data_IF_354189097182
#
_entry.id   IF_354189097182
#
_cell.length_a   1.000
_cell.length_b   1.000
_cell.length_c   1.000
_cell.angle_alpha   90.00
_cell.angle_beta   90.00
_cell.angle_gamma   90.00
#
_symmetry.space_group_name_H-M   'P 1'
#
loop_
_entity.id
_entity.type
_entity.pdbx_description
1 polymer ?
#
# COMPACT_ATOMS: atom_id res chain seq x y z
N UNK A 1 5.80 31.42 -46.13
CA UNK A 1 5.70 30.81 -45.05
C UNK A 1 4.79 31.00 -43.85
N UNK A 2 3.40 30.59 -43.77
CA UNK A 2 2.44 30.87 -43.43
C UNK A 2 2.47 31.36 -41.69
N UNK A 3 2.99 32.52 -41.22
CA UNK A 3 3.63 32.25 -39.50
C UNK A 3 2.34 32.01 -38.55
N UNK A 4 0.92 31.98 -38.83
CA UNK A 4 0.04 31.47 -38.39
C UNK A 4 -0.26 29.58 -38.13
N UNK A 5 -0.19 29.35 -39.22
CA UNK A 5 0.27 27.68 -39.43
C UNK A 5 2.08 27.53 -38.20
N UNK A 6 2.70 27.94 -38.75
CA UNK A 6 4.19 27.63 -37.86
C UNK A 6 3.94 27.85 -36.34
N UNK A 7 2.77 28.94 -35.86
CA UNK A 7 2.56 29.28 -34.41
C UNK A 7 1.66 27.44 -33.79
N UNK A 8 0.43 27.30 -34.50
CA UNK A 8 -0.16 26.15 -34.55
C UNK A 8 0.63 24.90 -33.73
N UNK A 9 1.31 24.82 -35.00
CA UNK A 9 2.11 23.29 -35.28
C UNK A 9 3.17 23.13 -33.83
N UNK A 10 3.99 24.73 -33.50
CA UNK A 10 4.63 24.66 -31.90
C UNK A 10 3.86 24.69 -30.58
N UNK A 11 2.14 25.55 -30.29
CA UNK A 11 1.65 24.99 -29.97
C UNK A 11 1.70 23.44 -29.40
N UNK A 12 1.15 22.90 -30.52
CA UNK A 12 0.64 21.46 -30.57
C UNK A 12 1.98 20.35 -30.06
N UNK A 13 3.05 20.59 -30.26
CA UNK A 13 4.21 20.10 -29.86
C UNK A 13 4.76 20.66 -28.14
N UNK A 14 3.89 21.69 -27.50
CA UNK A 14 4.51 21.82 -26.43
C UNK A 14 3.04 21.02 -25.69
N UNK A 15 2.18 21.25 -26.12
CA UNK A 15 1.16 20.27 -25.31
C UNK A 15 1.13 19.11 -25.05
N UNK A 16 2.38 18.22 -25.87
CA UNK A 16 2.32 16.69 -26.32
C UNK A 16 3.35 16.40 -24.92
N UNK A 17 3.65 17.46 -23.93
CA UNK A 17 4.76 16.86 -22.73
C UNK A 17 4.40 16.77 -21.51
N UNK A 18 2.73 17.30 -21.57
CA UNK A 18 2.35 16.73 -20.76
C UNK A 18 1.24 15.61 -20.02
N UNK A 19 1.78 14.83 -21.07
CA UNK A 19 0.95 13.42 -20.80
C UNK A 19 1.96 12.30 -19.58
N UNK A 20 2.83 13.10 -19.50
CA UNK A 20 3.48 11.99 -18.10
C UNK A 20 3.57 12.42 -17.00
N UNK A 21 1.96 11.70 -16.90
CA UNK A 21 1.25 11.92 -15.70
C UNK A 21 0.10 10.92 -15.17
N UNK A 22 0.17 10.34 -16.44
CA UNK A 22 -0.75 8.55 -16.43
C UNK A 22 0.34 7.52 -15.80
N UNK A 23 -0.42 7.61 -14.49
CA UNK A 23 -0.22 5.99 -13.50
C UNK A 23 0.90 4.93 -14.12
N UNK A 24 2.03 5.11 -13.94
CA UNK A 24 2.69 3.64 -13.82
C UNK A 24 2.68 3.03 -12.20
N UNK A 25 1.48 2.35 -12.49
CA UNK A 25 1.56 1.46 -11.58
C UNK A 25 2.91 0.22 -11.31
N UNK A 26 3.86 0.74 -11.13
CA UNK A 26 5.27 -0.53 -11.19
C UNK A 26 4.69 -1.71 -10.13
N UNK A 27 4.09 -2.36 -10.86
CA UNK A 27 4.20 -3.76 -10.08
C UNK A 27 5.53 -4.44 -10.94
N UNK A 28 6.64 -3.56 -10.22
CA UNK A 28 7.93 -4.21 -10.43
C UNK A 28 8.29 -5.11 -9.01
N UNK A 29 7.81 -6.28 -9.16
CA UNK A 29 8.31 -7.14 -8.33
C UNK A 29 9.51 -7.15 -8.13
N UNK A 30 10.16 -6.30 -7.11
CA UNK A 30 11.80 -6.14 -6.65
C UNK A 30 11.53 -7.45 -5.95
N UNK A 31 12.28 -8.39 -6.82
CA UNK A 31 12.35 -10.05 -6.22
C UNK A 31 14.12 -9.15 -5.23
N UNK A 32 13.60 -9.46 -4.13
CA UNK A 32 14.24 -9.06 -2.77
C UNK A 32 13.41 -8.22 -1.78
N UNK A 33 12.28 -7.60 -1.91
CA UNK A 33 11.51 -6.54 -1.10
C UNK A 33 10.53 -7.35 0.20
N UNK A 34 11.53 -7.88 1.20
CA UNK A 34 10.37 -8.21 2.22
C UNK A 34 9.25 -7.60 2.81
N UNK A 35 8.94 -6.40 2.42
CA UNK A 35 7.50 -5.60 3.07
C UNK A 35 6.84 -5.78 1.83
N UNK A 36 7.03 -6.49 0.85
CA UNK A 36 6.59 -6.34 -0.71
C UNK A 36 6.13 -7.51 -0.44
N UNK A 37 6.35 -8.17 -0.07
CA UNK A 37 5.78 -9.88 -0.33
C UNK A 37 5.44 -10.37 1.45
N UNK A 38 3.95 -9.62 1.21
CA UNK A 38 3.28 -10.11 2.67
C UNK A 38 2.35 -10.99 2.22
N UNK A 39 1.90 -11.93 3.28
CA UNK A 39 0.21 -12.43 3.64
C UNK A 39 -0.34 -11.99 4.30
N UNK A 40 -1.39 -11.65 4.33
CA UNK A 40 -2.65 -11.01 5.16
C UNK A 40 -3.57 -12.16 5.04
N UNK A 41 -4.07 -13.03 6.39
CA UNK A 41 -5.14 -13.57 6.47
C UNK A 41 -5.62 -13.77 7.56
N UNK A 42 -6.60 -14.05 8.30
CA UNK A 42 -7.81 -14.45 7.26
C UNK A 42 -8.65 -13.39 6.72
N UNK A 43 -9.02 -13.15 5.67
CA UNK A 43 -9.71 -11.61 4.70
C UNK A 43 -11.63 -13.16 4.13
N UNK A 44 -12.24 -12.56 4.67
CA UNK A 44 -12.75 -11.69 5.54
C UNK A 44 -11.89 -12.22 7.20
N UNK A 45 -11.88 -11.25 7.96
CA UNK A 45 -11.15 -11.40 9.65
C UNK A 45 -12.23 -11.26 10.06
N UNK A 46 -12.15 -11.89 11.52
CA UNK A 46 -13.37 -12.04 12.36
C UNK A 46 -12.93 -11.09 13.64
N UNK A 47 -11.66 -11.65 14.30
CA UNK A 47 -11.03 -11.31 15.34
C UNK A 47 -9.50 -11.25 15.55
N UNK A 48 -8.91 -11.49 15.11
CA UNK A 48 -7.34 -11.17 14.38
C UNK A 48 -7.06 -11.43 12.90
N UNK A 49 -5.93 -10.66 12.53
CA UNK A 49 -5.44 -10.25 11.02
C UNK A 49 -3.81 -11.08 11.22
N UNK A 50 -3.88 -11.81 10.65
CA UNK A 50 -2.58 -12.39 10.49
C UNK A 50 -1.57 -11.69 9.65
N UNK A 51 -0.64 -11.58 9.65
CA UNK A 51 0.25 -11.03 8.48
C UNK A 51 1.98 -12.19 8.77
N UNK A 52 2.20 -12.33 7.91
CA UNK A 52 3.66 -13.15 7.70
C UNK A 52 4.04 -12.71 6.57
N UNK A 53 5.50 -12.60 6.65
CA UNK A 53 6.37 -12.24 6.05
C UNK A 53 7.33 -13.19 5.56
N UNK A 54 7.91 -13.39 4.49
CA UNK A 54 8.92 -14.03 3.67
C UNK A 54 10.69 -13.94 4.15
N UNK A 55 10.79 -13.13 4.96
CA UNK A 55 12.03 -12.81 5.69
C UNK A 55 11.68 -12.19 7.25
N UNK A 56 12.88 -12.57 8.26
CA UNK A 56 12.68 -12.00 9.85
C UNK A 56 12.71 -10.61 10.20
N UNK A 57 11.70 -9.34 9.30
CA UNK A 57 11.62 -8.37 9.70
C UNK A 57 10.04 -8.11 10.92
N UNK A 58 9.14 -8.92 11.09
CA UNK A 58 8.19 -8.58 11.80
C UNK A 58 8.23 -7.44 12.86
N UNK A 59 9.22 -7.65 13.35
CA UNK A 59 9.74 -6.86 14.89
C UNK A 59 10.27 -5.01 14.33
N UNK A 60 10.74 -4.75 12.84
CA UNK A 60 11.34 -3.68 11.99
C UNK A 60 10.14 -3.13 11.15
N UNK A 61 8.78 -3.54 11.31
CA UNK A 61 7.88 -2.84 10.52
C UNK A 61 6.91 -2.13 11.25
N UNK A 62 6.36 -1.02 10.78
CA UNK A 62 4.96 -0.22 11.45
C UNK A 62 3.85 -0.87 10.69
N UNK A 63 3.03 -0.92 11.26
CA UNK A 63 1.72 -1.42 10.98
C UNK A 63 0.71 -0.01 10.91
N UNK A 64 0.12 0.24 10.33
CA UNK A 64 -1.20 1.53 10.84
C UNK A 64 -2.28 0.66 9.72
N UNK A 65 -3.44 0.57 10.43
CA UNK A 65 -5.29 0.29 9.83
C UNK A 65 -5.55 1.68 9.51
N UNK A 66 -5.98 1.92 8.23
CA UNK A 66 -7.35 2.61 7.78
C UNK A 66 -8.22 2.30 7.98
N UNK A 67 -9.29 3.01 7.57
CA UNK A 67 -10.93 3.09 7.20
C UNK A 67 -11.24 2.99 6.04
N UNK A 68 -12.38 2.80 5.17
CA UNK A 68 -12.28 3.20 3.78
C UNK A 68 -12.48 4.33 3.88
N UNK A 69 -12.49 5.26 4.64
CA UNK A 69 -12.13 6.92 4.60
C UNK A 69 -10.80 7.43 4.48
N UNK A 70 -9.86 6.39 4.63
CA UNK A 70 -7.93 7.20 5.02
C UNK A 70 -7.95 7.29 6.29
N UNK A 71 -9.42 7.70 6.89
CA UNK A 71 -9.13 7.81 9.18
C UNK A 71 -8.30 6.69 9.22
N UNK A 72 -6.71 6.80 9.70
CA UNK A 72 -6.29 5.72 10.95
C UNK A 72 -7.22 5.38 12.16
N UNK A 73 -6.82 4.18 12.44
CA UNK A 73 -7.41 3.35 13.12
C UNK A 73 -6.43 2.56 14.28
N UNK A 74 -6.31 3.10 15.70
CA UNK A 74 -5.33 2.41 16.66
C UNK A 74 -5.80 1.03 16.87
N UNK A 75 -4.73 0.20 16.77
CA UNK A 75 -5.17 -1.25 16.68
C UNK A 75 -4.34 -2.23 17.53
N UNK A 76 -4.57 -2.98 18.35
CA UNK A 76 -3.06 -3.26 18.95
C UNK A 76 -2.88 -4.45 18.00
N UNK A 77 -1.41 -4.68 18.04
CA UNK A 77 -0.16 -5.61 17.49
C UNK A 77 0.50 -6.27 18.01
N UNK A 78 0.35 -7.60 18.56
CA UNK A 78 1.31 -8.04 18.60
C UNK A 78 2.16 -9.19 17.76
N UNK A 79 3.37 -9.33 18.15
CA UNK A 79 4.74 -10.15 17.22
C UNK A 79 4.80 -11.14 18.17
N UNK A 80 4.52 -12.56 16.74
CA UNK A 80 4.51 -13.52 17.53
C UNK A 80 5.97 -14.40 17.50
N UNK A 81 6.71 -14.01 16.77
CA UNK A 81 7.79 -14.21 16.26
C UNK A 81 8.40 -13.30 15.28
N UNK A 82 9.67 -13.56 14.66
CA UNK A 82 10.23 -13.19 13.74
C UNK A 82 9.64 -12.46 11.96
N UNK A 83 8.75 -13.64 11.64
CA UNK A 83 7.60 -13.75 10.50
C UNK A 83 6.34 -13.53 10.43
N UNK A 84 5.99 -13.29 11.50
CA UNK A 84 4.42 -13.43 12.11
C UNK A 84 3.98 -12.19 12.84
N UNK A 85 3.26 -11.54 12.46
CA UNK A 85 2.15 -10.50 13.53
C UNK A 85 0.60 -11.08 13.68
N UNK A 86 0.13 -10.61 14.80
CA UNK A 86 -1.03 -10.44 15.18
C UNK A 86 -1.80 -9.27 15.26
N UNK A 87 -2.95 -9.10 14.31
CA UNK A 87 -3.53 -7.66 14.77
C UNK A 87 -4.44 -7.84 15.15
N UNK A 88 -5.25 -7.87 16.39
CA UNK A 88 -6.23 -7.77 17.10
C UNK A 88 -7.37 -6.68 16.40
N UNK A 89 -8.90 -6.95 15.66
CA UNK A 89 -9.16 -6.39 14.54
C UNK A 89 -10.80 -6.86 15.62
N UNK A 90 -11.08 -7.30 16.16
CA UNK A 90 -12.13 -8.07 17.16
C UNK A 90 -13.05 -6.64 17.17
N UNK A 91 -12.77 -5.36 18.05
CA UNK A 91 -12.88 -4.35 18.56
C UNK A 91 -13.43 -3.12 16.95
N UNK A 92 -13.40 -3.61 16.10
CA UNK A 92 -13.70 -2.66 14.78
C UNK A 92 -14.97 -3.01 14.28
N UNK A 93 -15.55 -2.16 13.81
CA UNK A 93 -16.97 -2.21 12.90
C UNK A 93 -17.00 -3.41 11.83
N UNK A 94 -17.69 -3.96 11.03
CA UNK A 94 -17.59 -4.43 9.89
C UNK A 94 -17.45 -3.32 9.08
N UNK A 95 -16.89 -3.83 7.64
CA UNK A 95 -16.46 -3.22 6.75
C UNK A 95 -15.05 -3.30 6.52
N UNK A 96 -14.53 -2.56 4.99
CA UNK A 96 -13.23 -2.45 4.81
C UNK A 96 -12.63 -1.83 5.02
N UNK A 97 -11.33 -2.38 5.18
CA UNK A 97 -10.58 -1.44 5.92
C UNK A 97 -9.09 -1.82 4.94
N UNK A 98 -7.99 -1.09 5.19
CA UNK A 98 -6.69 -1.11 4.38
C UNK A 98 -5.48 -0.84 6.01
N UNK A 99 -4.62 -2.10 5.49
CA UNK A 99 -3.64 -2.61 6.36
C UNK A 99 -2.04 -1.86 5.69
N UNK A 100 -1.73 -0.76 5.83
CA UNK A 100 -0.48 -0.76 5.67
C UNK A 100 0.60 -0.81 6.63
N UNK A 101 2.03 -1.67 5.81
CA UNK A 101 3.14 -1.63 6.30
C UNK A 101 4.29 -0.86 6.10
N UNK A 102 4.96 -1.04 6.65
CA UNK A 102 5.85 -0.09 6.49
C UNK A 102 7.29 -0.40 6.76
N UNK A 103 8.30 -0.35 6.52
CA UNK A 103 9.42 -0.57 7.04
C UNK A 103 10.06 0.37 7.63
N UNK A 104 10.65 -0.07 9.23
CA UNK A 104 11.33 1.57 9.74
C UNK A 104 12.61 1.81 9.26
N UNK A 105 13.51 1.39 8.10
CA UNK A 105 14.38 1.66 7.50
C UNK A 105 14.21 2.59 6.39
N UNK A 106 13.26 2.03 5.65
CA UNK A 106 12.96 2.33 4.15
C UNK A 106 11.87 2.95 3.65
N UNK A 107 12.06 4.51 3.10
CA UNK A 107 10.48 4.68 2.64
C UNK A 107 9.63 3.45 2.03
N UNK A 108 9.54 2.45 1.60
CA UNK A 108 8.60 1.93 1.22
C UNK A 108 7.78 0.86 2.04
N UNK A 109 6.22 1.01 1.32
CA UNK A 109 4.98 0.86 1.98
C UNK A 109 4.50 -0.11 1.10
N UNK A 110 3.60 -1.11 1.90
CA UNK A 110 2.79 -2.13 1.16
C UNK A 110 1.32 -1.77 1.87
N UNK A 111 0.26 -2.00 0.88
CA UNK A 111 -1.32 -1.81 1.42
C UNK A 111 -2.05 -2.77 1.10
N UNK A 112 -2.21 -3.36 2.14
CA UNK A 112 -3.71 -4.48 2.42
C UNK A 112 -5.31 -3.94 2.12
N UNK A 113 -5.69 -4.38 1.23
CA UNK A 113 -7.15 -4.53 1.64
C UNK A 113 -8.02 -5.78 2.50
N UNK A 114 -8.40 -5.57 3.30
CA UNK A 114 -9.05 -6.54 4.06
C UNK A 114 -10.55 -6.54 4.86
N UNK A 115 -11.50 -7.07 4.50
CA UNK A 115 -13.42 -7.69 5.15
C UNK A 115 -13.13 -7.67 6.68
N UNK A 116 -13.29 -6.63 7.37
CA UNK A 116 -13.98 -7.55 8.74
C UNK A 116 -15.15 -7.91 8.93
N UNK A 117 -15.38 -8.91 9.27
CA UNK A 117 -16.91 -9.22 9.71
C UNK A 117 -17.06 -9.71 11.11
#
# INVERSE_FOLDING_TARGET
MNVWKTCLIVCSLALSQMTFAQGREEVFSSIGDPVKSVQVYPNPATEFLTITFEAPVARKVKFTVHNIIGSEIEVEAEVMDEYEVKIKVKDLHEGYYFLSVQNGTTAQKSTHKFLKR
#
